data_IF_923614209948
#
_entry.id   IF_923614209948
#
_cell.length_a   1.000
_cell.length_b   1.000
_cell.length_c   1.000
_cell.angle_alpha   90.00
_cell.angle_beta   90.00
_cell.angle_gamma   90.00
#
_symmetry.space_group_name_H-M   'P 1'
#
loop_
_entity.id
_entity.type
_entity.pdbx_description
1 polymer ?
#
# COMPACT_ATOMS: atom_id res chain seq x y z
N UNK A 1 -11.09 -7.22 4.62
CA UNK A 1 -12.44 -6.67 4.33
C UNK A 1 -13.38 -6.28 6.27
N UNK A 2 -13.37 -7.71 6.66
CA UNK A 2 -14.40 -7.60 8.04
C UNK A 2 -13.81 -7.08 8.96
N UNK A 3 -12.52 -6.59 9.23
CA UNK A 3 -12.09 -5.73 10.30
C UNK A 3 -11.98 -4.39 10.16
N UNK A 4 -11.97 -4.00 8.58
CA UNK A 4 -12.17 -2.87 8.57
C UNK A 4 -13.25 -1.86 8.35
N UNK A 5 -14.93 -2.99 8.44
CA UNK A 5 -15.55 -2.98 8.32
C UNK A 5 -16.25 -2.80 10.03
N UNK A 6 -15.44 -3.42 10.94
CA UNK A 6 -16.13 -3.49 12.15
C UNK A 6 -15.65 -2.52 13.04
N UNK A 7 -14.51 -2.15 12.31
CA UNK A 7 -13.50 -1.28 13.53
C UNK A 7 -13.09 -0.07 12.59
N UNK A 8 -13.12 -0.14 11.35
CA UNK A 8 -12.44 1.25 10.46
C UNK A 8 -10.56 1.16 10.54
N UNK A 9 -10.05 2.33 10.19
CA UNK A 9 -8.89 2.24 10.10
C UNK A 9 -8.55 2.11 8.79
N UNK A 10 -7.26 1.77 8.66
CA UNK A 10 -6.50 1.57 7.29
C UNK A 10 -5.59 0.44 7.36
N UNK A 11 -5.76 -0.47 6.18
CA UNK A 11 -5.11 -1.70 5.88
C UNK A 11 -3.75 -1.18 4.79
N UNK A 12 -2.32 -1.56 5.87
CA UNK A 12 -1.51 -1.59 5.04
C UNK A 12 -0.98 -2.80 4.35
N UNK A 13 -0.37 -3.44 3.64
CA UNK A 13 0.41 -4.14 3.02
C UNK A 13 1.71 -4.94 3.89
N UNK A 14 2.09 -5.67 4.21
CA UNK A 14 4.06 -5.56 4.74
C UNK A 14 4.96 -5.60 4.04
N UNK A 15 4.62 -5.18 2.73
CA UNK A 15 5.78 -4.78 2.37
C UNK A 15 5.74 -3.04 1.81
N UNK A 16 4.72 -2.30 2.40
CA UNK A 16 4.66 -0.75 2.10
C UNK A 16 5.21 -0.12 3.54
N UNK A 17 6.28 0.64 2.94
CA UNK A 17 6.92 1.07 3.91
C UNK A 17 6.84 2.82 4.14
N UNK A 18 6.48 3.25 5.76
CA UNK A 18 5.70 4.34 5.81
C UNK A 18 7.29 5.43 5.90
N UNK A 19 6.99 6.66 5.18
CA UNK A 19 7.74 7.44 5.48
C UNK A 19 7.76 8.19 6.87
N UNK A 20 6.76 8.58 6.75
CA UNK A 20 5.67 9.59 8.36
C UNK A 20 5.27 9.21 8.97
N UNK A 21 5.39 9.31 10.02
CA UNK A 21 4.23 9.01 11.28
C UNK A 21 2.78 9.04 11.08
N UNK A 22 2.21 8.11 11.01
CA UNK A 22 0.87 7.89 10.55
C UNK A 22 -0.05 8.71 11.79
N UNK A 23 -1.26 9.38 11.14
CA UNK A 23 -2.26 10.13 12.15
C UNK A 23 -3.37 8.81 12.49
N UNK A 24 -3.11 8.43 13.98
CA UNK A 24 -3.94 6.84 14.14
C UNK A 24 -5.32 7.32 14.77
N UNK A 25 -5.63 8.94 14.56
CA UNK A 25 -7.17 9.49 14.59
C UNK A 25 -8.31 8.69 14.07
N UNK A 26 -9.56 8.29 14.65
CA UNK A 26 -10.51 7.70 13.73
C UNK A 26 -10.71 8.18 12.47
N UNK A 27 -10.79 7.37 11.62
CA UNK A 27 -10.89 7.23 9.87
C UNK A 27 -12.18 8.08 9.67
N UNK A 28 -12.41 9.25 9.05
CA UNK A 28 -13.75 9.86 8.99
C UNK A 28 -14.45 9.43 7.05
N UNK A 29 -13.30 9.22 6.46
CA UNK A 29 -13.78 9.15 5.11
C UNK A 29 -12.67 8.20 4.36
N UNK A 30 -13.27 7.35 3.34
CA UNK A 30 -12.26 7.02 2.11
C UNK A 30 -10.92 7.23 2.20
N UNK A 31 -9.92 6.20 2.42
CA UNK A 31 -8.69 6.60 1.75
C UNK A 31 -8.18 5.25 1.16
N UNK A 32 -7.23 5.49 -0.32
CA UNK A 32 -6.13 5.04 -0.91
C UNK A 32 -4.87 5.95 -1.43
N UNK A 33 -3.92 5.21 -1.34
CA UNK A 33 -2.91 5.50 -2.28
C UNK A 33 -3.11 5.66 -3.78
N UNK A 34 -3.27 6.84 -4.76
CA UNK A 34 -3.37 7.23 -5.75
C UNK A 34 -2.28 8.22 -6.29
N UNK A 35 -1.42 7.09 -6.94
CA UNK A 35 -0.16 7.09 -7.57
C UNK A 35 -0.02 8.08 -9.36
N UNK A 36 -1.44 7.24 -9.77
CA UNK A 36 -1.68 8.00 -10.95
C UNK A 36 -2.90 8.09 -11.25
N UNK A 37 -3.38 8.41 -12.65
CA UNK A 37 -4.57 8.48 -13.02
C UNK A 37 -4.40 7.36 -14.48
N UNK A 38 -3.49 7.00 -14.82
CA UNK A 38 -3.41 6.45 -15.79
C UNK A 38 -4.85 5.10 -16.07
N UNK A 39 -5.60 5.16 -17.42
CA UNK A 39 -6.38 4.18 -17.32
C UNK A 39 -5.85 2.68 -18.17
N UNK A 40 -4.28 2.40 -17.78
CA UNK A 40 -4.46 0.78 -18.21
C UNK A 40 -4.46 -0.37 -17.52
N UNK A 41 -4.83 0.10 -16.06
CA UNK A 41 -4.55 -1.27 -15.18
C UNK A 41 -6.50 -1.28 -14.86
N UNK A 42 -7.12 -2.22 -14.19
CA UNK A 42 -8.61 -2.57 -13.70
C UNK A 42 -9.03 -1.48 -12.87
N UNK A 43 -8.19 -0.80 -11.85
CA UNK A 43 -8.38 0.26 -10.72
C UNK A 43 -8.74 1.62 -11.57
N UNK A 44 -7.84 1.86 -12.83
CA UNK A 44 -8.31 2.82 -13.68
C UNK A 44 -7.20 3.83 -12.68
N UNK A 45 -6.66 3.35 -11.70
CA UNK A 45 -5.69 4.62 -11.18
C UNK A 45 -6.35 4.68 -10.04
N UNK A 46 -7.70 4.85 -10.25
CA UNK A 46 -8.60 5.13 -8.77
C UNK A 46 -8.13 4.78 -7.28
N UNK A 47 -7.12 3.72 -7.08
CA UNK A 47 -6.72 3.04 -5.73
C UNK A 47 -5.75 1.66 -5.77
N UNK A 48 -5.40 1.76 -4.72
CA UNK A 48 -4.67 0.77 -4.74
C UNK A 48 -4.59 -0.23 -3.04
N UNK A 49 -5.04 -1.17 -3.64
CA UNK A 49 -5.73 -2.57 -3.01
C UNK A 49 -4.85 -3.03 -1.55
N UNK A 50 -3.41 -3.08 -1.99
CA UNK A 50 -2.41 -2.83 -0.68
C UNK A 50 -2.60 -1.71 0.16
N UNK A 51 -3.25 -0.52 0.25
CA UNK A 51 -3.08 0.76 0.89
C UNK A 51 -4.72 1.53 0.77
N UNK A 52 -5.16 0.58 1.74
CA UNK A 52 -6.65 1.29 1.74
C UNK A 52 -7.30 1.30 2.76
N UNK A 53 -8.03 2.47 3.27
CA UNK A 53 -8.71 2.48 4.62
C UNK A 53 -10.40 3.36 4.46
N UNK A 54 -10.62 3.43 5.43
CA UNK A 54 -12.04 4.04 5.92
C UNK A 54 -12.33 4.14 7.25
N UNK A 55 -13.67 4.58 7.46
CA UNK A 55 -14.42 4.61 8.58
C UNK A 55 -15.20 2.97 8.76
N UNK A 56 -15.46 3.13 10.41
CA UNK A 56 -16.26 2.09 10.84
C UNK A 56 -17.36 2.21 10.01
N UNK A 57 -17.94 0.63 9.59
CA UNK A 57 -19.12 0.70 9.32
C UNK A 57 -19.45 1.14 7.39
N UNK A 58 -18.21 1.47 7.04
CA UNK A 58 -18.24 2.02 5.65
C UNK A 58 -19.12 0.83 4.44
N UNK A 59 -19.48 1.59 3.53
CA UNK A 59 -20.64 0.85 2.88
C UNK A 59 -19.37 -0.02 1.98
N UNK A 60 -18.32 0.30 1.24
CA UNK A 60 -17.42 -0.46 0.71
C UNK A 60 -16.87 -1.11 1.28
N UNK A 61 -16.11 -1.16 2.84
CA UNK A 61 -15.86 -2.67 3.52
C UNK A 61 -17.15 -3.53 3.49
N UNK A 62 -18.37 -2.98 4.14
CA UNK A 62 -19.34 -3.71 4.34
C UNK A 62 -20.10 -4.51 2.98
N UNK A 63 -19.75 -4.23 1.83
CA UNK A 63 -19.61 -5.32 0.69
C UNK A 63 -18.47 -5.94 0.42
N UNK A 64 -17.54 -5.34 0.55
CA UNK A 64 -16.36 -6.16 0.18
C UNK A 64 -16.56 -7.31 1.42
N UNK A 65 -16.93 -7.25 2.79
CA UNK A 65 -16.83 -8.29 3.52
C UNK A 65 -18.10 -9.39 3.39
N UNK A 66 -19.10 -9.17 2.70
CA UNK A 66 -19.83 -10.08 2.17
C UNK A 66 -19.79 -10.44 0.77
N UNK A 67 -19.37 -9.76 0.08
CA UNK A 67 -18.91 -10.03 -1.26
C UNK A 67 -17.85 -11.57 -1.15
N UNK A 68 -16.25 -11.24 -0.02
CA UNK A 68 -15.50 -12.11 -0.11
C UNK A 68 -16.41 -13.44 0.68
N UNK A 69 -17.16 -13.23 1.60
CA UNK A 69 -17.96 -14.28 2.21
C UNK A 69 -18.56 -15.07 1.19
N UNK A 70 -19.63 -14.56 0.48
CA UNK A 70 -20.30 -15.07 -0.36
C UNK A 70 -18.98 -15.67 -1.61
N UNK A 71 -17.93 -15.54 -2.12
CA UNK A 71 -17.03 -15.79 -3.23
C UNK A 71 -16.74 -16.93 -2.46
N UNK A 72 -16.11 -17.33 -0.92
CA UNK A 72 -15.19 -18.51 -0.35
C UNK A 72 -16.43 -19.32 0.20
N UNK A 73 -17.76 -19.04 0.31
CA UNK A 73 -18.87 -20.02 0.28
C UNK A 73 -19.21 -21.27 -0.66
N UNK A 74 -18.62 -20.57 -2.53
CA UNK A 74 -18.13 -21.06 -3.17
C UNK A 74 -17.53 -21.33 -4.06
N UNK A 75 -16.34 -20.84 -3.86
CA UNK A 75 -15.31 -21.13 -4.23
C UNK A 75 -14.12 -21.27 -3.12
N UNK A 76 -13.25 -22.24 -4.05
CA UNK A 76 -12.10 -22.86 -2.75
C UNK A 76 -10.43 -22.53 -3.22
N UNK A 77 -10.74 -21.40 -4.46
CA UNK A 77 -9.29 -21.06 -5.18
C UNK A 77 -10.02 -19.46 -5.66
N UNK A 78 -8.88 -19.34 -5.45
CA UNK A 78 -8.82 -17.77 -6.48
C UNK A 78 -8.92 -17.52 -8.00
N UNK A 79 -10.12 -16.58 -8.47
CA UNK A 79 -10.50 -16.94 -10.03
C UNK A 79 -9.13 -15.77 -10.63
N UNK A 80 -8.81 -14.61 -9.63
CA UNK A 80 -7.72 -13.65 -10.21
C UNK A 80 -6.65 -13.47 -9.15
N UNK A 81 -5.41 -13.49 -9.49
CA UNK A 81 -4.80 -12.44 -8.17
C UNK A 81 -5.30 -11.40 -7.70
N UNK A 82 -5.37 -10.70 -8.44
CA UNK A 82 -6.32 -8.93 -8.28
C UNK A 82 -7.89 -9.06 -7.84
N UNK A 83 -8.48 -10.14 -7.03
CA UNK A 83 -9.88 -10.23 -6.73
C UNK A 83 -10.09 -9.05 -5.99
N UNK A 84 -9.47 -8.63 -5.03
CA UNK A 84 -9.74 -6.96 -4.71
C UNK A 84 -10.03 -6.47 -5.15
N UNK A 85 -9.76 -5.83 -6.40
CA UNK A 85 -9.34 -5.19 -7.43
C UNK A 85 -10.81 -5.29 -7.96
N UNK A 86 -11.19 -6.31 -8.22
CA UNK A 86 -12.39 -6.68 -8.88
C UNK A 86 -13.79 -6.60 -8.12
N UNK A 87 -13.75 -7.13 -6.95
CA UNK A 87 -14.93 -6.58 -5.95
C UNK A 87 -14.63 -4.71 -5.54
N UNK A 88 -13.80 -4.13 -5.73
CA UNK A 88 -13.90 -2.68 -5.18
C UNK A 88 -14.49 -2.41 -7.05
N UNK A 89 -14.00 -2.84 -7.86
CA UNK A 89 -14.82 -2.25 -9.66
C UNK A 89 -16.00 -2.66 -9.59
N UNK A 90 -16.38 -3.89 -9.09
CA UNK A 90 -18.13 -3.81 -8.63
C UNK A 90 -18.26 -3.01 -7.94
N UNK A 91 -18.29 -3.11 -6.64
CA UNK A 91 -19.36 -1.90 -5.76
C UNK A 91 -19.21 -0.37 -6.55
N UNK A 92 -17.77 -0.13 -7.25
CA UNK A 92 -17.86 1.28 -7.90
C UNK A 92 -18.70 1.57 -8.69
N UNK A 93 -19.16 0.36 -9.47
CA UNK A 93 -20.37 0.05 -10.67
C UNK A 93 -21.64 0.05 -10.08
N UNK A 94 -21.60 -0.66 -8.96
CA UNK A 94 -23.07 -0.73 -8.22
C UNK A 94 -23.74 0.49 -7.38
N UNK A 95 -22.66 1.14 -6.83
CA UNK A 95 -23.23 2.21 -5.74
C UNK A 95 -22.39 3.55 -6.49
N UNK A 96 -22.85 4.26 -6.74
CA UNK A 96 -22.23 5.78 -7.47
C UNK A 96 -21.60 6.28 -6.01
N UNK A 97 -22.02 6.39 -5.26
CA UNK A 97 -21.53 6.89 -4.17
C UNK A 97 -20.18 6.58 -3.68
N UNK A 98 -19.76 5.23 -3.12
CA UNK A 98 -18.79 4.87 -3.71
C UNK A 98 -17.49 5.47 -4.44
N UNK A 99 -17.83 5.12 -5.93
CA UNK A 99 -17.21 5.35 -6.97
C UNK A 99 -17.62 7.10 -7.00
N UNK A 100 -17.76 8.14 -6.57
CA UNK A 100 -17.57 9.39 -6.22
C UNK A 100 -16.34 9.81 -5.27
N UNK A 101 -16.78 8.63 -3.88
CA UNK A 101 -15.27 8.76 -2.89
C UNK A 101 -14.07 8.57 -3.54
N UNK A 102 -14.07 8.19 -4.24
CA UNK A 102 -12.50 7.55 -5.27
C UNK A 102 -12.64 8.08 -6.29
N UNK A 103 -13.31 9.12 -7.01
CA UNK A 103 -13.45 9.80 -8.12
C UNK A 103 -12.86 11.29 -7.64
N UNK A 104 -13.21 11.57 -5.83
CA UNK A 104 -12.63 12.99 -5.22
C UNK A 104 -11.64 12.79 -4.34
N UNK A 105 -10.95 11.54 -4.42
CA UNK A 105 -9.35 11.54 -3.81
C UNK A 105 -8.16 11.94 -4.62
N UNK A 106 -7.62 12.78 -4.16
CA UNK A 106 -6.57 13.46 -5.34
C UNK A 106 -5.38 12.39 -5.83
N UNK A 107 -4.81 12.58 -6.39
CA UNK A 107 -3.45 11.84 -6.79
C UNK A 107 -2.42 12.47 -5.07
N UNK A 108 -1.91 11.46 -4.74
CA UNK A 108 -1.48 11.70 -3.56
C UNK A 108 0.01 11.46 -2.88
N UNK A 109 0.13 9.95 -3.94
CA UNK A 109 1.25 9.43 -3.67
C UNK A 109 2.09 9.22 -5.14
N UNK A 110 2.45 10.09 -5.66
CA UNK A 110 3.15 10.43 -7.10
C UNK A 110 4.64 9.05 -6.44
N UNK A 111 5.53 9.52 -5.96
CA UNK A 111 6.27 8.92 -5.45
C UNK A 111 6.48 7.54 -5.14
N UNK A 112 5.09 7.12 -5.01
CA UNK A 112 4.57 5.36 -4.34
C UNK A 112 5.56 4.50 -4.92
N UNK A 113 6.23 3.83 -6.01
CA UNK A 113 6.89 3.01 -6.66
C UNK A 113 8.65 3.74 -6.46
N UNK A 114 8.75 4.49 -6.64
CA UNK A 114 10.24 5.30 -6.64
C UNK A 114 11.24 4.47 -6.01
N UNK A 115 11.06 3.77 -5.09
CA UNK A 115 12.19 2.98 -4.20
C UNK A 115 11.88 1.49 -4.65
N UNK A 116 10.71 0.71 -5.73
CA UNK A 116 10.71 -0.54 -5.75
C UNK A 116 11.79 -1.21 -5.96
N UNK A 117 12.47 -1.00 -7.38
CA UNK A 117 13.83 -1.28 -7.54
C UNK A 117 15.44 -0.30 -6.66
N UNK A 118 15.06 -0.04 -6.06
CA UNK A 118 16.21 0.85 -5.73
C UNK A 118 17.07 -0.41 -4.42
N UNK A 119 16.16 -1.05 -3.96
CA UNK A 119 16.80 -1.38 -2.39
C UNK A 119 18.50 -2.27 -2.36
N UNK A 120 18.95 -2.37 -3.29
CA UNK A 120 19.88 -3.35 -3.07
C UNK A 120 21.09 -2.29 -3.59
N UNK A 121 20.51 -0.93 -4.61
CA UNK A 121 21.16 -0.10 -5.03
C UNK A 121 22.57 0.80 -3.80
N UNK A 122 23.59 1.20 -3.75
CA UNK A 122 24.23 2.15 -2.87
C UNK A 122 23.51 3.28 -1.95
N UNK A 123 23.13 3.26 -1.09
CA UNK A 123 22.24 4.09 -0.30
C UNK A 123 23.09 5.76 -0.54
N UNK A 124 22.25 7.03 -1.05
CA UNK A 124 22.50 8.07 -1.32
C UNK A 124 21.40 9.10 -0.49
N UNK A 125 22.20 9.37 0.69
CA UNK A 125 20.97 10.19 1.53
C UNK A 125 20.46 11.70 0.62
N UNK A 126 20.95 12.33 -0.59
CA UNK A 126 20.11 13.05 -1.32
C UNK A 126 18.72 12.89 -2.00
N UNK A 127 18.93 11.57 -2.79
CA UNK A 127 18.21 10.54 -2.95
C UNK A 127 17.28 10.18 -2.17
N UNK A 128 17.20 9.72 -1.50
CA UNK A 128 16.44 9.29 -0.04
C UNK A 128 15.47 10.18 0.50
N UNK A 129 16.49 11.43 0.63
CA UNK A 129 15.74 13.26 1.31
C UNK A 129 14.22 13.22 -0.07
N UNK A 130 14.93 13.59 -1.49
CA UNK A 130 13.89 13.65 -2.57
C UNK A 130 12.52 13.09 -2.71
N UNK A 131 13.38 11.55 -2.25
CA UNK A 131 12.25 10.48 -2.31
C UNK A 131 10.90 10.57 -1.62
N UNK A 132 11.34 10.72 -0.40
CA UNK A 132 10.67 11.09 1.23
C UNK A 132 9.23 12.34 0.86
N UNK A 133 9.71 13.12 -0.03
CA UNK A 133 9.14 14.85 -0.26
C UNK A 133 8.20 14.16 -1.52
N UNK A 134 8.60 13.23 -2.14
CA UNK A 134 7.52 12.12 -3.29
C UNK A 134 6.09 12.14 -2.83
N UNK A 135 6.25 11.34 -1.45
CA UNK A 135 5.13 10.27 -0.82
C UNK A 135 5.83 9.91 0.47
N UNK A 136 4.36 9.49 0.83
CA UNK A 136 4.39 9.34 2.45
C UNK A 136 4.55 7.80 2.54
N UNK A 137 4.47 6.87 0.99
CA UNK A 137 4.47 5.68 1.14
C UNK A 137 5.30 5.40 0.50
N UNK A 138 5.84 4.23 0.77
CA UNK A 138 6.24 3.70 -0.92
C UNK A 138 6.36 1.80 -0.63
N UNK A 139 5.90 1.38 -1.70
CA UNK A 139 5.27 0.00 -2.30
C UNK A 139 6.67 -0.65 -2.79
N UNK A 140 7.66 -1.47 -1.68
CA UNK A 140 8.43 -2.03 -1.72
C UNK A 140 8.09 -3.85 -2.14
N UNK A 141 9.01 -4.30 -1.87
CA UNK A 141 9.40 -5.75 -2.57
C UNK A 141 10.35 -6.48 -2.05
N UNK A 142 10.05 -7.75 -1.34
CA UNK A 142 10.80 -8.75 -0.75
C UNK A 142 11.48 -9.85 -2.16
N UNK A 143 10.70 -9.78 -3.49
CA UNK A 143 11.32 -10.23 -4.70
C UNK A 143 12.63 -10.28 -5.53
N UNK A 144 12.91 -11.05 -5.84
CA UNK A 144 14.18 -10.66 -6.03
C UNK A 144 14.41 -9.97 -7.93
N UNK A 145 13.53 -10.29 -8.48
CA UNK A 145 12.95 -9.72 -9.14
C UNK A 145 13.01 -8.31 -9.60
N UNK A 146 12.04 -8.06 -8.67
CA UNK A 146 12.05 -6.29 -7.98
C UNK A 146 13.43 -5.98 -7.80
N UNK A 147 14.43 -6.35 -7.00
CA UNK A 147 15.42 -6.16 -6.70
C UNK A 147 16.66 -5.95 -7.15
N UNK A 148 17.03 -7.09 -7.93
CA UNK A 148 17.89 -7.60 -8.92
C UNK A 148 18.74 -8.78 -8.42
N UNK A 149 17.91 -9.13 -7.49
CA UNK A 149 18.59 -10.90 -6.56
C UNK A 149 18.08 -10.10 -5.17
N UNK A 150 18.68 -11.28 -4.11
CA UNK A 150 18.17 -11.26 -2.70
C UNK A 150 18.70 -10.19 -1.96
N UNK A 151 17.46 -9.21 -0.90
CA UNK A 151 18.09 -8.34 -0.37
C UNK A 151 19.12 -8.07 0.23
N UNK A 152 20.16 -7.15 -0.03
CA UNK A 152 21.73 -7.15 0.67
C UNK A 152 21.56 -6.12 1.43
N UNK A 153 22.27 -5.83 2.57
CA UNK A 153 22.74 -4.77 3.31
C UNK A 153 23.43 -4.17 2.94
N UNK A 154 24.70 -4.68 2.09
CA UNK A 154 25.77 -3.58 1.45
C UNK A 154 26.13 -4.60 0.33
N UNK A 155 26.52 -3.68 -0.84
CA UNK A 155 26.82 -3.85 -1.91
C UNK A 155 28.31 -4.70 -1.86
N UNK A 156 28.87 -5.43 -2.83
CA UNK A 156 30.02 -6.63 -3.09
C UNK A 156 31.09 -5.81 -2.92
N UNK A 157 31.14 -4.25 -2.86
CA UNK A 157 32.20 -3.08 -2.34
C UNK A 157 32.28 -2.82 -0.97
N UNK A 158 31.04 -3.16 -0.52
CA UNK A 158 30.83 -2.67 1.11
C UNK A 158 30.19 -1.88 1.50
N UNK A 159 29.83 -1.40 0.83
CA UNK A 159 28.69 0.12 0.63
C UNK A 159 27.49 -0.12 1.04
N UNK A 160 27.10 0.68 2.11
CA UNK A 160 25.34 0.47 2.24
C UNK A 160 24.83 0.39 1.45
N UNK A 161 23.47 -0.24 1.24
CA UNK A 161 22.11 -0.54 0.63
C UNK A 161 21.35 0.70 1.36
N UNK A 162 20.71 1.02 0.46
CA UNK A 162 18.80 0.99 0.64
C UNK A 162 18.08 0.24 1.71
N UNK A 163 18.81 -0.99 1.35
CA UNK A 163 18.10 -2.09 1.77
C UNK A 163 18.51 -2.12 3.40
N UNK A 164 20.00 -2.16 3.34
CA UNK A 164 21.12 -1.99 4.45
C UNK A 164 20.36 -1.00 5.87
N UNK A 165 20.41 0.51 4.79
CA UNK A 165 20.03 1.22 6.16
C UNK A 165 18.20 1.37 6.69
N UNK A 166 17.53 0.99 5.66
CA UNK A 166 16.44 0.66 6.32
C UNK A 166 16.13 -0.73 7.55
N UNK A 167 16.91 -1.61 6.89
CA UNK A 167 17.21 -2.87 8.34
C UNK A 167 17.58 -1.95 9.11
N UNK A 168 18.87 -1.13 9.38
CA UNK A 168 19.68 -0.50 10.45
C UNK A 168 19.03 -0.45 11.31
N UNK A 169 17.85 1.00 10.66
CA UNK A 169 16.83 2.11 10.97
C UNK A 169 15.80 1.03 12.01
N UNK A 170 15.22 0.06 11.57
CA UNK A 170 14.33 -0.98 12.10
C UNK A 170 14.64 -1.48 13.34
N UNK A 171 16.16 -2.08 13.43
CA UNK A 171 16.67 -2.81 14.76
C UNK A 171 17.02 -1.59 15.53
N UNK A 172 17.46 -0.34 15.56
CA UNK A 172 17.50 0.67 16.44
C UNK A 172 16.06 0.66 17.18
N UNK A 173 15.13 1.34 16.30
CA UNK A 173 13.71 1.23 16.78
C UNK A 173 13.67 0.32 17.84
N UNK A 174 13.89 -0.92 17.25
CA UNK A 174 13.21 -2.00 18.53
C UNK A 174 14.21 -1.71 19.41
N UNK A 175 15.39 -1.65 19.35
CA UNK A 175 15.90 -1.88 20.88
C UNK A 175 16.16 -0.80 21.56
N UNK A 176 15.79 0.71 21.06
CA UNK A 176 15.50 1.49 22.04
C UNK A 176 14.06 1.86 22.53
N UNK A 177 13.25 1.25 22.21
CA UNK A 177 11.95 1.03 22.87
C UNK A 177 11.13 2.43 22.23
N UNK A 178 11.76 2.96 20.94
CA UNK A 178 10.73 4.22 20.26
C UNK A 178 9.78 3.28 19.58
N UNK A 179 8.28 3.96 20.21
CA UNK A 179 7.24 3.29 19.84
C UNK A 179 6.74 4.93 19.02
#
# INVERSE_FOLDING_TARGET
>A
AELLKQYGGIWIDATVFCNKKLDLEPMTELFTAKYSSTPKSLTLGRWTGFLIGDKQGSKLFSFMSEAFSQYWKKYDSLVAYLLIDYIIAIACKHFPEIRKQYEQIPVNQTGLWKMLHEMNKPYNKDIWNQAVQTADFWKLSYKDEFNGGPLKEKTEQGELTYWGFLAKRGRSIIKNGED
#
